data_IF_411376107365
#
_entry.id   IF_411376107365
#
_cell.length_a   1.000
_cell.length_b   1.000
_cell.length_c   1.000
_cell.angle_alpha   90.00
_cell.angle_beta   90.00
_cell.angle_gamma   90.00
#
_symmetry.space_group_name_H-M   'P 1'
#
loop_
_entity.id
_entity.type
_entity.pdbx_description
1 polymer ?
#
# COMPACT_ATOMS: atom_id res chain seq x y z
N UNK A 1 -8.56 -18.76 4.88
CA UNK A 1 -7.21 -18.36 4.94
C UNK A 1 -6.91 -17.85 6.72
N UNK A 2 -5.72 -18.11 6.75
CA UNK A 2 -5.36 -17.45 7.82
C UNK A 2 -5.30 -15.82 7.99
N UNK A 3 -5.70 -14.62 8.72
CA UNK A 3 -5.52 -13.45 8.65
C UNK A 3 -5.07 -13.44 10.00
N UNK A 4 -3.81 -12.38 9.87
CA UNK A 4 -3.02 -11.77 10.58
C UNK A 4 -3.14 -10.18 10.96
N UNK A 5 -3.27 -9.72 11.85
CA UNK A 5 -3.83 -7.85 12.22
C UNK A 5 -2.76 -7.66 13.20
N UNK A 6 -2.14 -6.54 13.11
CA UNK A 6 -0.76 -5.65 13.80
C UNK A 6 -0.79 -4.27 13.78
N UNK A 7 -0.09 -3.85 14.43
CA UNK A 7 0.01 -2.35 14.44
C UNK A 7 1.61 -2.32 14.19
N UNK A 8 2.40 -1.41 13.52
CA UNK A 8 4.01 -1.15 13.05
C UNK A 8 3.84 0.28 14.02
N UNK A 9 4.94 0.27 14.99
CA UNK A 9 5.34 1.53 15.17
C UNK A 9 5.71 2.73 14.37
N UNK A 10 5.30 3.64 13.95
CA UNK A 10 5.44 4.49 13.00
C UNK A 10 6.14 5.98 13.79
N UNK A 11 7.01 6.60 13.62
CA UNK A 11 6.84 8.02 14.08
C UNK A 11 6.34 8.59 15.41
N UNK A 12 6.42 7.84 16.24
CA UNK A 12 5.92 7.78 17.55
C UNK A 12 4.42 7.48 17.92
N UNK A 13 3.90 6.65 16.03
CA UNK A 13 2.37 6.58 16.53
C UNK A 13 2.33 5.06 15.84
N UNK A 14 1.20 4.41 15.58
CA UNK A 14 1.00 2.98 14.77
C UNK A 14 0.36 2.90 13.98
N UNK A 15 0.86 2.55 12.71
CA UNK A 15 0.38 1.61 11.87
C UNK A 15 -0.43 0.40 11.71
N UNK A 16 -1.26 0.68 11.51
CA UNK A 16 -2.51 -0.99 11.61
C UNK A 16 -2.30 -1.32 9.65
N UNK A 17 -2.26 -2.73 10.08
CA UNK A 17 -2.11 -3.92 8.70
C UNK A 17 -2.45 -4.98 8.92
N UNK A 18 -2.87 -5.96 7.59
CA UNK A 18 -3.51 -7.05 7.72
C UNK A 18 -2.99 -8.17 6.51
N UNK A 19 -2.82 -8.85 7.19
CA UNK A 19 -2.10 -9.85 6.39
C UNK A 19 -3.18 -11.05 5.69
N UNK A 20 -3.66 -11.28 4.75
CA UNK A 20 -4.01 -12.62 4.43
C UNK A 20 -3.38 -13.68 3.79
N UNK A 21 -3.35 -15.01 4.11
CA UNK A 21 -2.56 -15.62 3.79
C UNK A 21 -0.97 -15.88 3.87
N UNK A 22 -0.32 -17.31 3.69
CA UNK A 22 1.18 -16.95 3.18
C UNK A 22 1.51 -17.10 2.01
N UNK A 23 2.62 -16.78 1.43
CA UNK A 23 3.44 -16.37 0.48
C UNK A 23 4.39 -18.11 0.25
N UNK A 24 3.87 -18.34 -0.86
CA UNK A 24 4.23 -19.42 -0.91
C UNK A 24 5.88 -19.70 -1.71
N UNK A 25 6.98 -20.57 -1.36
CA UNK A 25 8.01 -20.67 -2.00
C UNK A 25 8.31 -20.56 -3.53
N UNK A 26 8.75 -19.76 -4.07
CA UNK A 26 8.90 -19.36 -5.50
C UNK A 26 8.32 -17.72 -5.86
N UNK A 27 7.39 -17.77 -4.60
CA UNK A 27 5.93 -16.69 -4.89
C UNK A 27 6.59 -15.53 -4.13
N UNK A 28 5.86 -14.34 -4.38
CA UNK A 28 6.39 -12.92 -3.89
C UNK A 28 4.86 -12.96 -3.64
N UNK A 29 4.40 -11.65 -2.39
CA UNK A 29 3.29 -10.98 -2.47
C UNK A 29 2.56 -9.93 -2.38
N UNK A 30 1.79 -9.24 -2.53
CA UNK A 30 0.79 -8.37 -2.63
C UNK A 30 1.21 -7.29 -1.86
N UNK A 31 1.35 -5.82 -1.83
CA UNK A 31 0.65 -5.20 -1.54
C UNK A 31 -0.23 -4.16 -1.81
N UNK A 32 -0.86 -3.91 -1.01
CA UNK A 32 -2.11 -3.13 -1.08
C UNK A 32 -2.31 -1.65 -0.71
N UNK A 33 -2.23 -0.20 -1.69
CA UNK A 33 -2.61 0.91 -1.40
C UNK A 33 -3.71 1.51 -1.78
N UNK A 34 -4.17 1.97 -0.66
CA UNK A 34 -5.74 2.29 -0.29
C UNK A 34 -5.65 3.65 -1.04
N UNK A 35 -6.96 4.46 -1.44
CA UNK A 35 -6.97 5.02 -2.14
C UNK A 35 -7.05 6.83 -0.65
N UNK A 36 -7.27 7.91 -1.03
CA UNK A 36 -7.44 9.02 -0.13
C UNK A 36 -6.69 10.14 -0.30
N UNK A 37 -6.03 10.44 0.36
CA UNK A 37 -5.96 10.44 1.89
C UNK A 37 -6.99 10.78 2.03
N UNK A 38 -7.70 9.40 3.31
CA UNK A 38 -8.58 9.51 4.08
C UNK A 38 -9.81 8.31 3.82
N UNK A 39 -9.26 7.53 3.19
CA UNK A 39 -9.95 6.41 2.99
C UNK A 39 -9.23 5.18 3.65
N UNK A 40 -9.44 4.39 3.80
CA UNK A 40 -8.98 3.14 4.49
C UNK A 40 -8.52 1.65 3.31
N UNK A 41 -8.61 0.57 3.83
CA UNK A 41 -8.13 -1.06 3.41
C UNK A 41 -9.22 -1.29 2.84
N UNK A 42 -10.87 -1.35 3.71
CA UNK A 42 -11.36 -2.07 3.81
C UNK A 42 -12.23 -2.54 2.25
N UNK A 43 -12.02 -1.34 1.56
CA UNK A 43 -12.49 -2.30 0.08
C UNK A 43 -11.96 -3.15 -0.28
N UNK A 44 -10.07 -2.99 -0.28
CA UNK A 44 -9.65 -4.18 -0.18
C UNK A 44 -10.09 -5.51 0.17
N UNK A 45 -10.79 -5.79 1.16
CA UNK A 45 -11.22 -7.09 1.69
C UNK A 45 -11.85 -7.68 0.71
N UNK A 46 -12.11 -7.35 -0.43
CA UNK A 46 -12.56 -8.25 -1.48
C UNK A 46 -11.97 -8.96 -2.57
N UNK A 47 -10.39 -8.51 -2.05
CA UNK A 47 -9.32 -8.88 -2.73
C UNK A 47 -8.39 -9.95 -1.97
N UNK A 48 -9.31 -10.24 -0.81
CA UNK A 48 -8.45 -11.23 -0.19
C UNK A 48 -8.51 -12.70 -0.44
N UNK A 49 -9.38 -12.78 -2.13
CA UNK A 49 -9.50 -14.27 -2.60
C UNK A 49 -7.90 -14.58 -3.60
N UNK A 50 -6.91 -13.29 -3.54
CA UNK A 50 -6.13 -13.05 -4.11
C UNK A 50 -5.24 -14.38 -3.64
N UNK A 51 -5.11 -14.00 -1.87
CA UNK A 51 -4.71 -14.93 -1.23
C UNK A 51 -4.59 -16.34 -1.83
N UNK A 52 -5.53 -17.08 -2.21
CA UNK A 52 -5.72 -18.15 -3.00
C UNK A 52 -4.71 -18.58 -3.88
N UNK A 53 -4.19 -17.71 -4.56
CA UNK A 53 -3.16 -18.26 -5.39
C UNK A 53 -1.80 -18.45 -5.07
N UNK A 54 -1.57 -18.59 -3.45
CA UNK A 54 -0.38 -18.71 -2.98
C UNK A 54 0.86 -17.42 -2.48
N UNK A 55 -0.09 -16.40 -2.35
CA UNK A 55 0.99 -14.95 -2.18
C UNK A 55 -0.32 -14.22 -1.11
N UNK A 56 0.32 -13.99 -0.29
CA UNK A 56 0.00 -12.97 1.23
C UNK A 56 -0.27 -11.85 0.67
N UNK A 57 -1.25 -11.44 0.50
CA UNK A 57 -2.04 -10.16 0.62
C UNK A 57 -1.87 -9.52 1.71
N UNK A 58 -1.71 -8.21 1.57
CA UNK A 58 -0.68 -7.38 2.78
C UNK A 58 -1.69 -5.91 2.52
N UNK A 59 -2.21 -5.57 3.42
CA UNK A 59 -2.85 -4.10 3.67
C UNK A 59 -2.83 -3.42 4.79
N UNK A 60 -2.77 -1.85 4.60
CA UNK A 60 -2.55 -1.39 5.75
C UNK A 60 -3.30 -0.21 5.55
N UNK A 61 -4.13 0.60 6.75
CA UNK A 61 -4.26 1.59 6.95
C UNK A 61 -2.87 3.11 7.04
N UNK A 62 -3.02 4.02 6.18
CA UNK A 62 -2.21 4.87 5.76
C UNK A 62 -1.97 5.73 6.76
N UNK A 63 -1.66 6.22 8.09
CA UNK A 63 -1.40 6.91 8.76
C UNK A 63 -2.14 8.22 8.63
N UNK A 64 -2.78 8.66 9.42
CA UNK A 64 -4.10 9.38 9.41
C UNK A 64 -5.40 8.71 9.61
N UNK A 65 -5.20 7.54 8.65
CA UNK A 65 -6.51 7.43 8.19
C UNK A 65 -6.98 5.72 8.61
N UNK A 66 -8.19 5.52 8.78
CA UNK A 66 -8.66 4.31 9.70
C UNK A 66 -8.55 3.81 10.97
N UNK A 67 -8.05 2.48 10.94
CA UNK A 67 -6.95 2.63 12.16
C UNK A 67 -5.71 2.68 12.87
N UNK A 68 -5.69 3.58 11.92
CA UNK A 68 -4.00 4.76 11.88
C UNK A 68 -4.76 5.96 12.34
N UNK A 69 -5.38 6.36 12.37
CA UNK A 69 -5.76 7.79 12.60
C UNK A 69 -5.16 8.39 13.85
N UNK A 70 -4.58 9.56 13.37
CA UNK A 70 -3.57 10.43 14.15
C UNK A 70 -4.40 11.95 14.19
N UNK A 71 -5.45 12.61 15.54
CA UNK A 71 -5.72 13.69 15.71
C UNK A 71 -4.90 15.15 15.63
N UNK A 72 -4.45 15.96 15.56
CA UNK A 72 -4.10 17.36 15.02
C UNK A 72 -2.62 17.57 14.44
N UNK A 73 -2.52 16.82 13.72
CA UNK A 73 -1.08 17.01 13.41
C UNK A 73 -0.76 16.60 11.65
N UNK A 74 -1.89 18.29 10.76
CA UNK A 74 -1.48 18.01 10.03
C UNK A 74 -0.40 18.27 8.88
N UNK A 75 0.86 18.02 9.57
CA UNK A 75 1.95 18.19 9.14
C UNK A 75 2.79 17.06 8.80
N UNK A 76 1.54 15.98 9.10
CA UNK A 76 2.45 14.62 8.87
C UNK A 76 1.52 13.77 7.76
N UNK A 77 0.82 14.90 7.02
CA UNK A 77 -0.25 14.79 5.85
C UNK A 77 0.92 14.87 4.39
N UNK A 78 1.80 14.28 4.24
CA UNK A 78 2.63 14.82 3.04
C UNK A 78 2.99 13.28 2.03
N UNK A 79 3.32 13.48 0.83
CA UNK A 79 4.12 12.90 0.40
C UNK A 79 5.00 11.98 1.08
N UNK A 80 6.15 12.72 1.67
CA UNK A 80 7.68 11.94 2.35
C UNK A 80 6.94 11.14 3.48
N UNK A 81 5.87 11.34 3.89
CA UNK A 81 5.65 11.11 5.44
C UNK A 81 4.80 9.85 4.70
N UNK A 82 4.45 9.29 3.85
CA UNK A 82 3.53 8.19 3.43
C UNK A 82 4.44 7.16 3.24
N UNK A 83 5.29 7.78 2.20
CA UNK A 83 6.50 7.15 1.36
C UNK A 83 7.09 6.27 2.38
N UNK A 84 7.64 7.23 3.43
CA UNK A 84 8.14 6.26 4.36
C UNK A 84 7.55 5.54 5.36
N UNK A 85 6.50 5.65 5.40
CA UNK A 85 5.83 4.75 5.91
C UNK A 85 5.57 3.30 5.31
N UNK A 86 5.35 3.46 4.35
CA UNK A 86 6.04 2.48 3.09
C UNK A 86 7.18 1.37 3.45
N UNK A 87 7.95 2.07 3.18
CA UNK A 87 9.12 1.86 3.29
C UNK A 87 9.11 0.64 5.01
N UNK A 88 8.85 1.44 5.52
CA UNK A 88 9.01 0.85 7.13
C UNK A 88 8.69 -0.05 7.41
N UNK A 89 7.01 -0.43 6.53
CA UNK A 89 6.29 -1.45 6.85
C UNK A 89 6.68 -2.64 5.50
N UNK A 90 7.32 -2.04 4.78
CA UNK A 90 8.59 -3.16 3.96
C UNK A 90 9.41 -3.68 4.86
N UNK A 91 9.92 -2.75 5.58
CA UNK A 91 10.89 -3.69 6.44
C UNK A 91 10.68 -4.36 7.60
N UNK A 92 9.77 -3.28 8.50
CA UNK A 92 8.94 -4.57 9.13
C UNK A 92 8.54 -5.59 9.55
N UNK A 93 7.88 -6.17 7.92
CA UNK A 93 7.54 -7.74 7.94
C UNK A 93 8.41 -7.90 7.07
N UNK A 94 9.93 -7.65 6.64
CA UNK A 94 10.52 -8.49 5.98
C UNK A 94 10.46 -9.15 4.90
N UNK A 95 9.91 -7.93 3.98
CA UNK A 95 9.58 -8.30 2.52
C UNK A 95 10.45 -7.74 1.51
N UNK A 96 11.49 -8.89 1.17
CA UNK A 96 12.46 -8.31 -0.21
C UNK A 96 11.78 -8.41 -1.28
N UNK A 97 11.13 -8.59 -1.79
CA UNK A 97 10.63 -8.94 -3.26
C UNK A 97 8.77 -8.82 -2.81
N UNK A 98 7.83 -8.10 -3.90
CA UNK A 98 6.74 -7.96 -3.79
C UNK A 98 5.82 -7.34 -5.02
N UNK A 99 4.38 -7.40 -5.20
CA UNK A 99 4.05 -7.16 -5.93
C UNK A 99 3.26 -5.60 -5.33
N UNK A 100 2.85 -4.48 -6.19
CA UNK A 100 2.19 -3.33 -5.69
C UNK A 100 0.96 -2.89 -6.64
N UNK A 101 0.30 -2.32 -6.06
CA UNK A 101 -1.37 -2.61 -6.06
C UNK A 101 -2.02 -1.07 -5.54
N UNK A 102 -1.89 0.00 -6.37
CA UNK A 102 -2.40 1.31 -5.71
C UNK A 102 -3.57 1.34 -6.68
N UNK A 103 -4.49 2.21 -5.75
CA UNK A 103 -5.81 2.95 -5.83
C UNK A 103 -5.96 4.12 -6.01
N UNK A 104 -6.15 4.64 -7.00
CA UNK A 104 -6.68 6.54 -6.65
C UNK A 104 -4.90 6.61 -6.00
N UNK A 105 -5.01 7.56 -4.89
CA UNK A 105 -3.71 8.24 -4.01
C UNK A 105 -2.79 6.95 -4.25
N UNK A 106 -3.34 5.91 -3.95
CA UNK A 106 -2.59 4.70 -3.86
C UNK A 106 -1.66 4.04 -4.76
N UNK A 107 -2.45 5.12 -5.79
CA UNK A 107 -1.29 4.50 -6.76
C UNK A 107 -0.16 5.73 -7.31
N UNK A 108 -0.69 6.75 -6.52
CA UNK A 108 0.38 8.18 -7.05
C UNK A 108 1.47 7.46 -5.99
N UNK A 109 0.89 6.97 -4.81
CA UNK A 109 1.85 6.75 -3.83
C UNK A 109 2.91 5.67 -4.29
N UNK A 110 2.35 4.63 -4.90
CA UNK A 110 2.94 3.70 -5.66
C UNK A 110 4.12 3.83 -6.80
N UNK A 111 3.70 5.19 -7.61
CA UNK A 111 4.61 5.63 -9.04
C UNK A 111 5.87 6.21 -7.72
N UNK A 112 5.29 7.09 -6.75
CA UNK A 112 6.36 7.95 -5.77
C UNK A 112 7.87 7.00 -5.33
N UNK A 113 7.22 5.79 -4.91
CA UNK A 113 7.86 4.55 -4.86
C UNK A 113 9.10 4.28 -5.79
N UNK A 114 8.22 3.72 -6.73
CA UNK A 114 8.89 3.66 -8.01
C UNK A 114 10.20 4.45 -8.57
N UNK A 115 9.86 5.68 -8.37
CA UNK A 115 11.00 6.56 -8.74
C UNK A 115 11.78 6.91 -7.81
N UNK A 116 11.35 7.45 -5.95
CA UNK A 116 12.69 7.60 -5.32
C UNK A 116 13.18 7.10 -5.03
N UNK A 117 13.11 5.15 -4.72
CA UNK A 117 13.17 4.17 -4.14
C UNK A 117 14.08 3.17 -5.31
N UNK A 118 13.93 3.74 -7.07
CA UNK A 118 14.25 3.01 -8.07
C UNK A 118 13.68 1.54 -7.65
N UNK A 119 12.36 1.35 -7.76
CA UNK A 119 11.43 0.09 -7.90
C UNK A 119 12.29 -0.62 -7.21
N UNK A 120 12.58 -0.60 -5.87
CA UNK A 120 13.44 -1.40 -4.91
C UNK A 120 12.62 -2.63 -4.71
N UNK A 121 12.75 -3.89 -4.66
CA UNK A 121 11.93 -5.48 -4.78
C UNK A 121 10.90 -5.75 -5.34
N UNK A 122 10.18 -3.97 -6.15
CA UNK A 122 9.16 -4.57 -7.02
C UNK A 122 9.25 -5.41 -8.20
N UNK A 123 7.99 -6.42 -8.17
CA UNK A 123 8.75 -7.28 -9.33
C UNK A 123 7.45 -6.72 -10.04
N UNK A 124 6.80 -6.53 -10.40
CA UNK A 124 5.25 -5.55 -10.68
C UNK A 124 4.42 -4.87 -10.02
N UNK A 125 4.38 -3.74 -10.98
CA UNK A 125 3.00 -2.43 -10.65
C UNK A 125 1.99 -2.28 -11.29
N UNK A 126 1.12 -2.39 -10.49
CA UNK A 126 -0.32 -1.90 -11.46
C UNK A 126 -0.94 -0.36 -10.73
N UNK A 127 -0.62 0.56 -11.87
CA UNK A 127 -1.23 1.97 -11.09
C UNK A 127 -2.40 2.12 -12.05
N UNK A 128 -3.28 3.05 -11.63
CA UNK A 128 -5.08 2.83 -11.64
C UNK A 128 -5.13 3.61 -12.98
N UNK A 129 -6.14 2.61 -13.64
CA UNK A 129 -6.34 3.78 -14.81
C UNK A 129 -7.42 4.51 -14.42
N UNK A 130 -7.78 4.91 -13.64
CA UNK A 130 -7.97 6.12 -14.15
C UNK A 130 -7.03 7.24 -13.88
N UNK A 131 -5.88 7.14 -14.18
CA UNK A 131 -4.85 8.29 -14.55
C UNK A 131 -4.86 8.36 -15.54
N UNK A 132 -4.34 6.80 -16.31
CA UNK A 132 -4.31 6.77 -17.34
C UNK A 132 -5.24 7.86 -18.42
N UNK A 133 -6.51 7.33 -17.79
CA UNK A 133 -7.89 8.15 -18.70
C UNK A 133 -7.59 9.60 -18.20
N UNK A 134 -7.06 10.20 -17.40
CA UNK A 134 -7.48 11.48 -17.23
C UNK A 134 -6.05 12.45 -17.61
N UNK A 135 -5.08 11.79 -17.59
CA UNK A 135 -4.07 12.32 -18.76
C UNK A 135 -4.39 12.21 -19.96
N UNK A 136 -5.14 11.14 -20.63
CA UNK A 136 -5.27 11.09 -21.89
C UNK A 136 -6.55 12.38 -22.25
N UNK A 137 -7.29 12.39 -21.42
CA UNK A 137 -8.22 13.39 -21.36
C UNK A 137 -7.87 15.10 -21.73
N UNK A 138 -6.88 15.37 -21.00
CA UNK A 138 -6.02 16.28 -21.25
C UNK A 138 -5.06 16.52 -22.35
N UNK A 139 -4.16 15.37 -22.53
CA UNK A 139 -3.67 15.12 -24.21
C UNK A 139 -4.94 15.54 -25.07
N UNK A 140 -6.12 15.14 -25.45
CA UNK A 140 -7.33 15.27 -26.07
C UNK A 140 -7.27 16.49 -26.69
N UNK A 141 -7.04 16.95 -27.65
CA UNK A 141 -7.18 18.29 -28.82
C UNK A 141 -8.40 18.96 -28.20
#
# INVERSE_FOLDING_TARGET
MEIKEGYMPFMGYQTYYRIVGKTEEGKNPIILLHGGPGSTHNYFELLDRVAETGRAVIMYDQLGCGNSFVEGHPELWTPETWLKELCALIDYLHIDHFHLLGQSWGGMLAIIYLIEKQAKGVKSAIPPLFYLRYDNKFDSP
#
